data_IF_285442313694
#
_entry.id   IF_285442313694
#
_cell.length_a   1.000
_cell.length_b   1.000
_cell.length_c   1.000
_cell.angle_alpha   90.00
_cell.angle_beta   90.00
_cell.angle_gamma   90.00
#
_symmetry.space_group_name_H-M   'P 1'
#
loop_
_entity.id
_entity.type
_entity.pdbx_description
1 polymer ?
#
# COMPACT_ATOMS: atom_id res chain seq x y z
N UNK A 1 -2.18 -31.73 1.07
CA UNK A 1 -0.68 -30.57 1.64
C UNK A 1 -1.98 -29.49 1.56
N UNK A 2 -2.27 -28.51 2.56
CA UNK A 2 -2.44 -26.91 2.77
C UNK A 2 -1.41 -26.36 2.26
N UNK A 3 -1.57 -25.69 1.42
CA UNK A 3 -0.68 -24.69 0.67
C UNK A 3 -0.19 -23.72 2.11
N UNK A 4 1.73 -23.92 2.82
CA UNK A 4 1.70 -22.85 3.35
C UNK A 4 1.53 -21.34 2.87
N UNK A 5 0.83 -20.89 4.01
CA UNK A 5 0.80 -19.08 3.34
C UNK A 5 1.64 -18.82 3.69
N UNK A 6 2.62 -18.71 2.27
CA UNK A 6 3.89 -18.07 2.11
C UNK A 6 3.83 -16.36 3.15
N UNK A 7 4.23 -16.35 3.71
CA UNK A 7 4.45 -15.14 4.72
C UNK A 7 4.97 -13.93 3.74
N UNK A 8 4.18 -13.19 2.96
CA UNK A 8 4.59 -12.21 2.03
C UNK A 8 5.99 -11.45 2.68
N UNK A 9 7.04 -10.89 2.03
CA UNK A 9 7.81 -9.93 2.06
C UNK A 9 6.64 -8.39 2.63
N UNK A 10 6.89 -7.57 3.36
CA UNK A 10 6.29 -6.52 4.18
C UNK A 10 6.32 -5.16 2.96
N UNK A 11 7.07 -5.24 2.20
CA UNK A 11 7.11 -4.71 1.03
C UNK A 11 6.36 -4.47 0.32
N UNK A 12 6.30 -5.95 -0.17
CA UNK A 12 5.23 -5.98 -1.24
C UNK A 12 3.61 -6.09 -0.91
N UNK A 13 3.61 -6.49 0.46
CA UNK A 13 1.91 -6.16 1.15
C UNK A 13 2.11 -4.70 1.01
N UNK A 14 3.01 -3.95 1.26
CA UNK A 14 2.74 -2.14 1.58
C UNK A 14 2.33 -1.71 -0.14
N UNK A 15 2.86 -2.51 -1.32
CA UNK A 15 3.22 -2.17 -2.20
C UNK A 15 1.69 -2.33 -3.09
N UNK A 16 0.92 -3.40 -2.57
CA UNK A 16 -0.33 -4.03 -2.54
C UNK A 16 -1.49 -3.05 -1.90
N UNK A 17 -0.95 -2.50 -0.87
CA UNK A 17 -2.28 -2.20 -0.56
C UNK A 17 -1.89 -0.32 -0.69
N UNK A 18 -1.12 0.34 -0.92
CA UNK A 18 -1.03 1.75 -1.79
C UNK A 18 -1.52 1.65 -2.97
N UNK A 19 -1.32 0.83 -4.13
CA UNK A 19 -2.08 0.40 -5.00
C UNK A 19 -3.27 0.30 -5.08
N UNK A 20 -3.74 -0.14 -4.63
CA UNK A 20 -5.72 -0.57 -4.08
C UNK A 20 -5.87 0.65 -3.89
N UNK A 21 -5.38 1.42 -2.72
CA UNK A 21 -5.79 2.60 -2.03
C UNK A 21 -5.65 4.17 -2.97
N UNK A 22 -4.90 4.13 -4.07
CA UNK A 22 -4.87 4.86 -5.20
C UNK A 22 -6.00 4.70 -6.03
N UNK A 23 -6.27 2.95 -6.33
CA UNK A 23 -6.90 2.76 -7.47
C UNK A 23 -8.60 2.87 -6.99
N UNK A 24 -8.76 2.77 -5.48
CA UNK A 24 -10.15 3.23 -5.61
C UNK A 24 -10.22 4.64 -4.78
N UNK A 25 -9.20 5.72 -5.02
CA UNK A 25 -9.27 7.06 -5.05
C UNK A 25 -8.97 7.55 -6.35
N UNK A 26 -8.71 7.05 -7.39
CA UNK A 26 -8.44 7.56 -8.95
C UNK A 26 -7.30 7.98 -8.96
N UNK A 27 -6.26 7.57 -7.98
CA UNK A 27 -5.01 8.27 -7.97
C UNK A 27 -4.65 9.16 -6.97
N UNK A 28 -5.64 9.16 -6.31
CA UNK A 28 -5.51 10.76 -5.48
C UNK A 28 -4.76 10.40 -4.05
N UNK A 29 -3.12 10.56 -4.29
CA UNK A 29 -2.06 10.27 -3.13
C UNK A 29 -2.46 10.80 -2.06
N UNK A 30 -3.46 11.73 -1.53
CA UNK A 30 -3.88 12.56 -0.85
C UNK A 30 -4.66 11.59 0.02
N UNK A 31 -5.80 11.49 -0.66
CA UNK A 31 -6.55 10.54 -0.02
C UNK A 31 -6.66 8.98 0.26
N UNK A 32 -5.88 8.59 -0.55
CA UNK A 32 -4.82 7.59 -0.57
C UNK A 32 -4.39 6.63 0.78
N UNK A 33 -3.35 8.12 1.19
CA UNK A 33 -2.73 8.25 2.33
C UNK A 33 -3.77 8.52 3.82
N UNK A 34 -4.51 8.99 3.09
CA UNK A 34 -5.82 9.31 4.68
C UNK A 34 -6.44 7.21 4.70
N UNK A 35 -6.71 7.11 3.89
CA UNK A 35 -7.59 5.88 3.65
C UNK A 35 -6.92 5.11 4.50
N UNK A 36 -5.35 4.86 4.14
CA UNK A 36 -4.07 3.92 4.42
C UNK A 36 -3.96 4.67 6.49
N UNK A 37 -4.35 5.83 6.66
CA UNK A 37 -3.85 6.28 7.96
C UNK A 37 -2.63 6.88 8.10
N UNK A 38 -2.07 6.93 7.09
CA UNK A 38 -0.61 7.00 7.16
C UNK A 38 -0.50 9.20 6.69
N UNK A 39 0.48 9.53 6.72
CA UNK A 39 0.67 10.72 6.14
C UNK A 39 1.00 10.82 4.81
N UNK A 40 0.91 11.92 3.96
CA UNK A 40 1.03 11.94 2.19
C UNK A 40 2.37 11.58 1.86
N UNK A 41 3.80 12.40 2.81
CA UNK A 41 5.32 11.85 2.78
C UNK A 41 5.13 10.44 3.03
N UNK A 42 5.11 9.89 3.80
CA UNK A 42 5.05 8.34 4.52
C UNK A 42 4.38 7.76 3.37
N UNK A 43 3.22 7.83 2.30
CA UNK A 43 3.02 7.17 1.16
C UNK A 43 4.10 7.85 -0.17
N UNK A 44 4.65 8.72 -0.20
CA UNK A 44 5.59 9.40 -1.39
C UNK A 44 6.85 8.64 -1.17
N UNK A 45 7.59 7.82 0.52
CA UNK A 45 8.68 7.56 0.84
C UNK A 45 8.77 6.37 0.11
N UNK A 46 7.19 5.18 0.24
CA UNK A 46 6.90 3.80 0.39
C UNK A 46 6.90 3.73 -1.70
N UNK A 47 6.35 4.51 -2.05
CA UNK A 47 6.38 4.82 -3.53
C UNK A 47 8.00 4.41 -4.12
N UNK A 48 8.57 5.26 -3.57
CA UNK A 48 10.29 5.46 -4.22
C UNK A 48 10.78 4.51 -3.24
N UNK A 49 10.81 3.42 -2.22
CA UNK A 49 11.47 2.65 -2.29
C UNK A 49 11.63 1.36 -3.34
#
# INVERSE_FOLDING_TARGET
>A
PEPRADIQPLVAVEQDLIHAALEQTGGNKTEAARQLGITRKTLLANLSR
#
